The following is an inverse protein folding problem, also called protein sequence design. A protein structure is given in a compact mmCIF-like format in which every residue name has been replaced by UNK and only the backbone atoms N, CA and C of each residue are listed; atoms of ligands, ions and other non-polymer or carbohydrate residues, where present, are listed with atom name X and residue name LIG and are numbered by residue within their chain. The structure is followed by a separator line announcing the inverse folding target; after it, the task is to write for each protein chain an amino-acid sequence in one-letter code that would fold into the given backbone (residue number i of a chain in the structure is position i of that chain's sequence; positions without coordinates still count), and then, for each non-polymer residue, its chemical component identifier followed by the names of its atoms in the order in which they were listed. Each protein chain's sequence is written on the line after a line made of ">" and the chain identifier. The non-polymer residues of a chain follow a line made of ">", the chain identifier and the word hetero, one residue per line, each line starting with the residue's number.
data_IF_511948581664
#
_entry.id   IF_511948581664
#
_cell.length_a   1.000
_cell.length_b   1.000
_cell.length_c   1.000
_cell.angle_alpha   90.00
_cell.angle_beta   90.00
_cell.angle_gamma   90.00
#
_symmetry.space_group_name_H-M   'P 1'
#
loop_
_entity.id
_entity.type
_entity.pdbx_description
1 polymer ?
#
# COMPACT_ATOMS: atom_id res chain seq x y z
N UNK A 1 1.49 -7.77 23.01
CA UNK A 1 0.88 -7.92 21.54
C UNK A 1 0.29 -8.82 21.56
N UNK A 2 -0.70 -9.15 21.01
CA UNK A 2 -1.80 -9.84 20.33
C UNK A 2 -1.67 -10.11 18.73
N UNK A 3 -1.10 -11.02 18.53
CA UNK A 3 -1.19 -11.71 17.02
C UNK A 3 -2.36 -12.90 16.38
N UNK A 4 -3.13 -12.74 15.27
CA UNK A 4 -3.65 -13.19 15.13
C UNK A 4 -3.52 -13.42 13.50
N UNK A 5 -3.75 -13.90 12.44
CA UNK A 5 -3.87 -14.79 11.32
C UNK A 5 -5.08 -14.61 10.62
N UNK A 6 -5.55 -13.75 9.61
CA UNK A 6 -7.05 -14.21 8.89
C UNK A 6 -6.38 -14.37 7.54
N UNK A 7 -7.29 -15.42 6.84
CA UNK A 7 -7.31 -15.48 5.35
C UNK A 7 -8.70 -14.17 5.02
N UNK A 8 -8.40 -13.16 4.70
CA UNK A 8 -9.31 -12.39 3.55
C UNK A 8 -8.84 -11.81 2.68
N UNK A 9 -9.08 -10.89 1.84
CA UNK A 9 -9.01 -9.93 1.05
C UNK A 9 -8.55 -8.90 1.76
N UNK A 10 -7.50 -7.70 1.11
CA UNK A 10 -7.07 -6.70 2.19
C UNK A 10 -8.24 -5.82 2.08
N UNK A 11 -8.83 -5.62 1.24
CA UNK A 11 -10.22 -4.43 0.89
C UNK A 11 -11.33 -4.85 1.76
N UNK A 12 -11.17 -5.87 2.26
CA UNK A 12 -12.39 -6.20 3.56
C UNK A 12 -11.93 -6.14 4.79
N UNK A 13 -10.44 -5.59 5.20
CA UNK A 13 -10.24 -5.50 6.48
C UNK A 13 -10.88 -4.52 6.50
N UNK A 14 -11.40 -3.97 7.86
CA UNK A 14 -11.49 -2.99 8.57
C UNK A 14 -10.70 -2.82 10.05
N UNK A 15 -9.45 -1.51 9.83
CA UNK A 15 -8.23 -0.96 10.68
C UNK A 15 -8.14 0.03 10.74
N UNK A 16 -7.58 1.06 11.86
CA UNK A 16 -7.07 2.28 12.12
C UNK A 16 -5.72 2.25 11.16
N UNK A 17 -5.21 1.39 10.68
CA UNK A 17 -3.82 1.69 10.14
C UNK A 17 -3.23 -0.04 8.88
N UNK A 18 -3.86 0.23 7.52
CA UNK A 18 -2.73 -0.27 6.89
C UNK A 18 -1.29 -0.61 6.26
N UNK A 19 -0.80 -1.60 6.58
CA UNK A 19 0.88 -1.53 6.27
C UNK A 19 0.57 -2.72 5.21
N UNK A 20 1.21 -2.25 4.27
CA UNK A 20 1.61 -2.93 2.99
C UNK A 20 3.03 -2.54 2.58
N UNK A 21 3.70 -3.20 1.55
CA UNK A 21 4.70 -3.05 1.31
C UNK A 21 4.80 -2.73 -0.34
N UNK A 22 6.04 -1.91 -0.76
CA UNK A 22 6.45 -1.55 -2.40
C UNK A 22 7.82 -2.01 -2.49
N UNK A 23 8.14 -2.33 -3.04
CA UNK A 23 9.36 -3.31 -3.93
C UNK A 23 9.82 -1.62 -4.57
N UNK A 24 11.40 -1.57 -4.56
CA UNK A 24 12.07 -0.44 -5.27
C UNK A 24 11.85 -0.66 -6.71
N UNK A 25 11.80 0.36 -7.57
CA UNK A 25 11.37 0.62 -9.16
C UNK A 25 10.28 -0.32 -9.68
N UNK A 26 9.18 -0.71 -8.73
CA UNK A 26 7.69 -0.87 -9.31
C UNK A 26 6.88 0.39 -9.45
N UNK A 27 6.57 0.65 -10.75
CA UNK A 27 6.26 1.33 -11.27
C UNK A 27 4.89 1.46 -11.44
N UNK A 28 4.28 0.06 -11.25
CA UNK A 28 2.77 0.26 -11.31
C UNK A 28 2.39 -0.91 -10.20
N UNK A 29 1.77 -0.72 -9.13
CA UNK A 29 1.77 -1.43 -8.12
C UNK A 29 0.83 -2.74 -8.41
N UNK A 30 0.75 -3.92 -8.15
CA UNK A 30 0.46 -5.04 -8.03
C UNK A 30 -0.45 -5.64 -6.67
N UNK A 31 -0.96 -6.75 -6.63
CA UNK A 31 -1.14 -7.45 -5.63
C UNK A 31 -2.29 -6.74 -4.60
N UNK A 32 -2.18 -7.01 -3.65
CA UNK A 32 -2.82 -6.26 -2.47
C UNK A 32 -2.46 -4.50 -2.81
N UNK A 33 -1.09 -4.05 -3.10
CA UNK A 33 -0.39 -2.37 -3.11
C UNK A 33 -1.57 -2.41 -4.35
N UNK A 34 -1.82 -2.89 -5.26
CA UNK A 34 -2.82 -2.69 -6.56
C UNK A 34 -4.27 -2.57 -6.80
N UNK A 35 -4.57 -3.59 -5.96
CA UNK A 35 -6.44 -3.02 -5.18
C UNK A 35 -6.63 -2.07 -4.42
N UNK A 36 -5.41 -1.81 -2.78
CA UNK A 36 -5.97 -0.34 -2.62
C UNK A 36 -5.63 0.56 -3.03
N UNK A 37 -4.47 0.61 -4.44
CA UNK A 37 -4.16 1.90 -4.99
C UNK A 37 -6.16 2.13 -5.68
N UNK A 38 -6.37 0.87 -6.21
CA UNK A 38 -7.86 1.18 -7.40
C UNK A 38 -8.50 2.03 -6.19
N UNK A 39 -8.61 1.03 -5.21
CA UNK A 39 -9.65 1.81 -3.97
C UNK A 39 -9.77 2.93 -3.56
N UNK A 40 -8.24 3.29 -3.39
CA UNK A 40 -7.88 5.22 -2.74
C UNK A 40 -7.41 5.75 -4.67
N UNK A 41 -8.35 5.78 -5.64
CA UNK A 41 -8.71 6.28 -6.85
C UNK A 41 -7.18 6.46 -7.34
N UNK A 42 -6.35 6.21 -7.23
CA UNK A 42 -5.19 5.96 -7.88
C UNK A 42 -3.97 6.92 -7.17
N UNK A 43 -4.31 7.23 -6.16
CA UNK A 43 -3.44 7.97 -5.07
C UNK A 43 -1.77 7.81 -5.12
N UNK A 44 -1.15 6.18 -4.94
CA UNK A 44 -0.46 5.55 -4.85
C UNK A 44 0.29 5.46 -6.17
N UNK A 45 -0.16 5.30 -7.21
CA UNK A 45 0.16 5.24 -8.54
C UNK A 45 0.38 7.00 -8.71
N UNK A 46 0.21 7.43 -8.07
CA UNK A 46 0.59 9.19 -8.43
C UNK A 46 1.42 9.49 -7.93
N UNK A 47 1.71 9.25 -6.55
CA UNK A 47 2.73 9.25 -5.60
C UNK A 47 4.22 8.85 -6.05
N UNK A 48 4.12 7.06 -6.93
CA UNK A 48 5.07 6.66 -7.55
C UNK A 48 5.23 7.26 -8.60
N UNK A 49 4.11 7.84 -9.30
CA UNK A 49 4.71 8.93 -11.24
C UNK A 49 5.48 9.90 -10.33
N UNK A 50 5.53 10.30 -9.49
CA UNK A 50 6.01 11.83 -9.01
C UNK A 50 7.45 11.45 -8.51
N UNK A 51 7.63 10.26 -7.68
CA UNK A 51 8.77 10.13 -7.39
C UNK A 51 9.08 10.42 -5.80
N UNK A 52 7.85 10.45 -5.27
CA UNK A 52 7.61 10.31 -3.64
C UNK A 52 7.49 9.27 -2.71
N UNK A 53 7.24 8.53 -3.62
CA UNK A 53 6.95 6.98 -3.03
C UNK A 53 8.45 6.13 -4.50
N UNK A 54 9.13 5.86 -3.86
CA UNK A 54 10.27 5.02 -4.82
C UNK A 54 10.80 3.94 -4.34
N UNK A 55 10.44 3.04 -3.52
CA UNK A 55 10.07 1.51 -2.90
C UNK A 55 10.99 1.02 -2.30
N UNK A 56 12.04 2.38 -1.70
CA UNK A 56 13.45 2.30 -1.62
C UNK A 56 13.31 1.37 0.00
N UNK A 57 14.48 0.22 0.53
CA UNK A 57 14.26 -0.28 1.81
C UNK A 57 14.44 1.11 3.16
N UNK A 58 13.27 0.54 4.17
CA UNK A 58 13.17 1.66 4.84
C UNK A 58 12.73 2.71 4.80
N UNK A 59 11.98 2.61 3.01
CA UNK A 59 10.79 4.46 3.06
C UNK A 59 9.88 3.84 3.52
N UNK A 60 9.21 4.62 3.81
CA UNK A 60 8.22 4.83 4.98
C UNK A 60 7.21 5.84 4.30
N UNK A 61 6.01 5.83 3.54
CA UNK A 61 4.56 6.94 3.41
C UNK A 61 4.04 6.24 3.61
N UNK A 62 3.16 7.70 4.87
CA UNK A 62 1.75 7.50 5.31
C UNK A 62 0.84 8.74 4.15
N UNK A 63 -0.19 7.39 4.19
CA UNK A 63 -0.99 8.53 3.29
C UNK A 63 -2.74 8.36 4.29
N UNK A 64 -2.95 9.36 4.26
CA UNK A 64 -4.46 9.69 5.15
C UNK A 64 -5.49 9.78 3.73
N UNK A 65 -6.50 9.23 4.04
CA UNK A 65 -7.68 9.06 3.54
C UNK A 65 -8.81 9.50 3.84
#
# INVERSE_FOLDING_TARGET
>A
MKISCLKSEVSSVETEALVINLFEDVKIPGGATGTIDTLTGGKISRLIKSGEITGKKNEITIIHT
#
